data_IF_339039870556
#
_entry.id   IF_339039870556
#
_cell.length_a   1.000
_cell.length_b   1.000
_cell.length_c   1.000
_cell.angle_alpha   90.00
_cell.angle_beta   90.00
_cell.angle_gamma   90.00
#
_symmetry.space_group_name_H-M   'P 1'
#
loop_
_entity.id
_entity.type
_entity.pdbx_description
1 polymer ?
#
# COMPACT_ATOMS: atom_id res chain seq x y z
N UNK A 1 7.26 32.99 -6.57
CA UNK A 1 7.08 31.90 -5.11
C UNK A 1 6.19 31.07 -5.66
N UNK A 2 6.73 29.70 -6.22
CA UNK A 2 6.30 28.58 -6.58
C UNK A 2 6.52 27.44 -5.34
N UNK A 3 5.39 27.81 -4.87
CA UNK A 3 6.11 26.23 -3.49
C UNK A 3 5.19 25.25 -4.72
N UNK A 4 5.60 24.30 -4.92
CA UNK A 4 5.44 22.79 -4.82
C UNK A 4 4.79 22.44 -3.71
N UNK A 5 3.78 22.67 -3.21
CA UNK A 5 3.09 22.69 -1.82
C UNK A 5 2.92 21.60 -1.42
N UNK A 6 3.70 20.86 -1.67
CA UNK A 6 4.29 19.11 -1.12
C UNK A 6 5.00 19.03 0.14
N UNK A 7 4.60 18.89 1.33
CA UNK A 7 5.36 18.58 2.68
C UNK A 7 6.59 17.88 2.19
N UNK A 8 7.91 18.53 2.49
CA UNK A 8 9.26 18.15 2.45
C UNK A 8 9.26 16.79 2.96
N UNK A 9 8.67 15.82 4.14
CA UNK A 9 8.54 14.71 4.12
C UNK A 9 7.81 13.38 3.03
N UNK A 10 7.47 14.10 1.99
CA UNK A 10 6.77 13.55 1.22
C UNK A 10 7.34 13.47 -0.41
N UNK A 11 8.05 14.71 -0.30
CA UNK A 11 8.61 15.37 -1.60
C UNK A 11 9.60 14.15 -2.69
N UNK A 12 9.17 14.05 -3.62
CA UNK A 12 9.57 12.56 -4.62
C UNK A 12 9.64 11.12 -4.41
N UNK A 13 8.52 10.87 -3.07
CA UNK A 13 8.06 10.00 -2.74
C UNK A 13 6.69 9.88 -3.38
N UNK A 14 6.74 7.93 -3.33
CA UNK A 14 5.48 6.93 -4.00
C UNK A 14 4.40 6.08 -3.13
N UNK A 15 3.20 6.33 -3.43
CA UNK A 15 2.57 4.93 -3.09
C UNK A 15 2.17 4.32 -3.99
N UNK A 16 1.43 2.83 -4.05
CA UNK A 16 1.35 2.10 -4.74
C UNK A 16 -0.10 1.77 -4.47
N UNK A 17 -1.45 1.60 -5.77
CA UNK A 17 -2.27 0.56 -6.00
C UNK A 17 -2.20 -0.64 -6.47
N UNK A 18 -2.69 -1.24 -5.78
CA UNK A 18 -2.78 -2.92 -6.50
C UNK A 18 -3.81 -3.58 -6.06
N UNK A 19 -4.47 -4.11 -7.15
CA UNK A 19 -5.42 -5.32 -7.48
C UNK A 19 -5.40 -6.53 -7.10
N UNK A 20 -5.98 -7.63 -6.27
CA UNK A 20 -5.70 -9.22 -6.63
C UNK A 20 -7.38 -9.42 -6.85
N UNK A 21 -7.05 -10.56 -8.14
CA UNK A 21 -8.52 -11.26 -8.00
C UNK A 21 -9.51 -12.22 -6.83
N UNK A 22 -10.52 -12.06 -6.77
CA UNK A 22 -11.41 -12.63 -5.72
C UNK A 22 -12.79 -13.14 -6.12
N UNK A 23 -12.74 -14.58 -6.60
CA UNK A 23 -14.11 -15.00 -6.78
C UNK A 23 -14.86 -14.27 -7.83
N UNK A 24 -14.40 -13.77 -8.62
CA UNK A 24 -15.05 -13.57 -10.26
C UNK A 24 -14.87 -11.87 -9.61
N UNK A 25 -14.85 -11.08 -9.14
CA UNK A 25 -13.98 -9.55 -9.35
C UNK A 25 -12.84 -9.45 -8.41
N UNK A 26 -12.61 -7.75 -8.47
CA UNK A 26 -10.85 -7.65 -8.28
C UNK A 26 -11.17 -6.73 -6.96
N UNK A 27 -10.58 -7.70 -5.62
CA UNK A 27 -10.12 -6.42 -4.53
C UNK A 27 -9.00 -5.58 -4.55
N UNK A 28 -9.45 -3.72 -4.45
CA UNK A 28 -8.07 -3.13 -4.33
C UNK A 28 -7.24 -2.86 -2.93
N UNK A 29 -6.14 -2.52 -3.04
CA UNK A 29 -5.43 -2.25 -1.70
C UNK A 29 -4.55 -1.14 -2.62
N UNK A 30 -4.19 0.00 -0.98
CA UNK A 30 -3.67 0.97 -1.24
C UNK A 30 -2.24 1.05 0.09
N UNK A 31 -1.29 1.19 -0.90
CA UNK A 31 0.57 1.30 1.14
C UNK A 31 1.05 1.49 0.07
N UNK A 32 2.21 1.46 1.02
CA UNK A 32 4.13 1.74 0.49
C UNK A 32 4.06 0.71 -1.16
N UNK A 33 4.93 1.21 -2.01
CA UNK A 33 5.56 0.98 -3.43
C UNK A 33 5.77 -0.62 -3.54
N UNK A 34 4.76 -0.97 -4.21
CA UNK A 34 5.06 -2.46 -4.44
C UNK A 34 5.13 -2.85 -6.03
N UNK A 35 5.69 -3.92 -6.45
CA UNK A 35 6.11 -4.67 -7.92
C UNK A 35 5.02 -5.44 -8.22
N UNK A 36 4.94 -6.34 -8.62
CA UNK A 36 4.12 -6.40 -10.05
C UNK A 36 4.74 -7.54 -10.12
N UNK A 37 4.62 -8.95 -10.28
CA UNK A 37 5.26 -10.02 -11.06
C UNK A 37 4.43 -10.50 -12.25
N UNK A 38 4.91 -11.09 -13.22
CA UNK A 38 3.80 -11.24 -14.68
C UNK A 38 3.03 -12.11 -14.32
N UNK A 39 2.91 -12.99 -12.83
CA UNK A 39 1.53 -14.08 -12.80
C UNK A 39 0.78 -12.43 -11.57
N UNK A 40 -0.49 -12.55 -12.27
CA UNK A 40 -1.59 -11.61 -11.56
C UNK A 40 -1.68 -11.71 -10.35
N UNK A 41 -1.18 -12.61 -9.74
CA UNK A 41 -1.67 -12.49 -8.06
C UNK A 41 -0.42 -12.99 -6.71
N UNK A 42 0.66 -12.86 -7.84
CA UNK A 42 1.84 -11.83 -6.91
C UNK A 42 2.23 -10.81 -7.14
N UNK A 43 2.08 -10.06 -5.69
CA UNK A 43 2.76 -8.98 -5.55
C UNK A 43 3.12 -8.83 -4.17
N UNK A 44 4.68 -8.10 -4.54
CA UNK A 44 5.80 -7.89 -3.41
C UNK A 44 6.18 -6.74 -3.62
N UNK A 45 6.55 -6.29 -1.95
CA UNK A 45 6.74 -5.24 -1.90
C UNK A 45 8.25 -4.77 -2.71
N UNK A 46 7.86 -3.56 -3.13
CA UNK A 46 9.20 -2.71 -3.53
C UNK A 46 10.39 -3.05 -2.64
N UNK A 47 11.78 -2.93 -3.08
CA UNK A 47 12.74 -2.50 -2.15
C UNK A 47 12.16 -1.30 -1.20
N UNK A 48 12.48 -1.87 0.02
CA UNK A 48 12.40 -0.21 1.00
C UNK A 48 13.58 0.92 0.74
N UNK A 49 13.06 1.41 -0.26
CA UNK A 49 14.09 2.76 -0.74
C UNK A 49 14.08 3.91 0.30
N UNK A 50 14.54 4.96 0.03
CA UNK A 50 14.25 5.98 0.47
C UNK A 50 13.04 6.90 -0.32
N UNK A 51 12.86 6.39 -1.26
CA UNK A 51 11.51 7.05 -2.05
C UNK A 51 10.01 6.07 -1.47
N UNK A 52 10.13 5.77 -0.78
CA UNK A 52 8.56 5.54 0.21
C UNK A 52 7.87 6.29 1.31
N UNK A 53 7.07 6.62 0.81
CA UNK A 53 6.26 7.65 2.10
C UNK A 53 6.12 6.63 3.23
N UNK A 54 6.35 7.32 4.35
CA UNK A 54 6.15 6.89 5.76
C UNK A 54 4.56 7.01 5.92
N UNK A 55 4.14 5.95 6.69
CA UNK A 55 2.87 5.47 7.57
C UNK A 55 2.07 6.75 7.52
N UNK A 56 2.96 7.49 8.52
CA UNK A 56 2.34 8.57 9.15
C UNK A 56 1.75 9.49 8.00
N UNK A 57 2.44 9.53 6.86
CA UNK A 57 1.80 10.46 6.03
C UNK A 57 0.81 9.69 4.98
N UNK A 58 0.77 8.41 5.41
CA UNK A 58 -0.57 7.58 4.49
C UNK A 58 -1.90 7.76 5.26
N UNK A 59 -3.16 8.11 4.39
CA UNK A 59 -4.31 8.20 5.27
C UNK A 59 -4.66 6.56 5.89
N UNK A 60 -5.74 6.55 6.88
CA UNK A 60 -5.46 5.09 7.41
C UNK A 60 -6.62 4.26 6.30
N UNK A 61 -6.68 4.32 5.35
CA UNK A 61 -7.20 3.67 4.33
C UNK A 61 -6.21 3.19 3.14
N UNK A 62 -4.97 3.86 3.23
CA UNK A 62 -3.84 3.54 2.25
C UNK A 62 -2.55 2.96 3.30
N UNK A 63 -3.12 1.96 4.07
CA UNK A 63 -1.74 1.49 4.57
C UNK A 63 -2.07 -0.10 4.84
N UNK A 64 -2.03 -0.50 3.35
CA UNK A 64 -2.14 -1.91 2.91
C UNK A 64 -0.51 -2.74 3.31
N UNK A 65 -0.29 -3.60 3.43
CA UNK A 65 1.04 -4.05 3.24
C UNK A 65 0.90 -4.95 2.10
N UNK A 66 2.12 -5.55 1.33
CA UNK A 66 2.44 -6.32 0.33
C UNK A 66 1.56 -7.34 -0.02
N UNK A 67 1.78 -8.30 1.30
CA UNK A 67 1.35 -9.71 1.58
C UNK A 67 0.17 -10.14 2.09
N UNK A 68 -0.86 -8.65 2.17
CA UNK A 68 -2.61 -8.69 2.80
C UNK A 68 -2.91 -9.60 1.44
N UNK A 69 -3.42 -10.39 2.10
CA UNK A 69 -4.09 -11.49 0.99
C UNK A 69 -5.80 -11.28 1.13
N UNK A 70 -6.43 -11.65 -0.09
CA UNK A 70 -8.10 -11.91 -0.16
C UNK A 70 -8.60 -12.78 1.16
N UNK A 71 -8.21 -12.25 2.15
CA UNK A 71 -9.28 -13.09 3.67
C UNK A 71 -11.02 -12.69 2.93
N UNK A 72 -11.50 -13.96 2.79
CA UNK A 72 -13.14 -13.60 2.82
C UNK A 72 -13.42 -12.54 4.25
N UNK A 73 -13.00 -13.66 5.09
CA UNK A 73 -13.02 -12.33 6.46
C UNK A 73 -12.19 -11.45 6.85
N UNK A 74 -12.63 -10.37 7.28
CA UNK A 74 -11.74 -9.07 7.35
C UNK A 74 -10.75 -9.74 9.11
N UNK A 75 -9.75 -9.64 8.90
CA UNK A 75 -8.36 -10.08 9.77
C UNK A 75 -9.30 -9.14 11.10
N UNK A 76 -9.81 -9.81 11.99
CA UNK A 76 -9.89 -8.73 13.56
C UNK A 76 -8.92 -8.43 14.08
N UNK A 77 -7.53 -8.13 13.33
CA UNK A 77 -6.14 -7.95 14.41
C UNK A 77 -5.69 -6.21 14.39
N UNK A 78 -7.15 -5.62 14.33
CA UNK A 78 -7.31 -4.33 14.47
C UNK A 78 -7.71 -4.21 16.10
N UNK A 79 -7.97 -5.17 17.06
CA UNK A 79 -7.46 -5.15 18.25
C UNK A 79 -6.81 -6.06 19.07
N UNK A 80 -5.48 -5.46 18.85
CA UNK A 80 -4.37 -5.73 19.77
C UNK A 80 -3.67 -4.25 20.15
N UNK A 81 -4.12 -3.48 20.84
CA UNK A 81 -3.06 -2.34 21.11
C UNK A 81 -3.17 -3.14 22.91
N UNK A 82 -2.72 -4.21 23.35
CA UNK A 82 -1.88 -4.52 24.58
C UNK A 82 -0.72 -5.18 24.38
#
# INVERSE_FOLDING_TARGET
>A
MASSNVNNEIKGKKLSLWAKRQNGSVKWFCGQPVARADKADTVAAAAKTADNINTKHLPSTCRDASSVVCIETPPTAFYKNT
#
